data_IF_688954672129
#
_entry.id   IF_688954672129
#
_cell.length_a   1.000
_cell.length_b   1.000
_cell.length_c   1.000
_cell.angle_alpha   90.00
_cell.angle_beta   90.00
_cell.angle_gamma   90.00
#
_symmetry.space_group_name_H-M   'P 1'
#
loop_
_entity.id
_entity.type
_entity.pdbx_description
1 polymer ?
#
# COMPACT_ATOMS: atom_id res chain seq x y z
N UNK A 1 15.13 -12.74 13.37
CA UNK A 1 15.45 -12.39 11.63
C UNK A 1 13.67 -12.78 11.44
N UNK A 2 12.95 -13.41 11.46
CA UNK A 2 11.43 -13.40 10.99
C UNK A 2 10.86 -12.13 11.25
N UNK A 3 10.86 -12.11 12.76
CA UNK A 3 9.96 -11.22 13.37
C UNK A 3 10.15 -9.86 12.68
N UNK A 4 11.80 -9.48 12.79
CA UNK A 4 12.36 -7.89 12.07
C UNK A 4 11.90 -7.80 10.51
N UNK A 5 11.30 -9.14 9.87
CA UNK A 5 11.30 -8.87 8.33
C UNK A 5 10.28 -8.68 8.07
N UNK A 6 9.04 -9.40 8.61
CA UNK A 6 7.68 -9.06 8.70
C UNK A 6 7.60 -7.64 9.32
N UNK A 7 7.85 -7.37 10.42
CA UNK A 7 7.95 -5.56 10.93
C UNK A 7 8.60 -4.58 9.97
N UNK A 8 9.97 -5.01 8.80
CA UNK A 8 9.90 -4.01 8.11
C UNK A 8 8.92 -4.09 6.59
N UNK A 9 8.62 -5.24 6.32
CA UNK A 9 7.59 -5.27 5.30
C UNK A 9 6.03 -4.52 5.70
N UNK A 10 5.66 -4.50 7.02
CA UNK A 10 4.84 -3.98 7.61
C UNK A 10 5.09 -2.12 7.77
N UNK A 11 6.45 -1.76 8.00
CA UNK A 11 7.28 -0.54 7.58
C UNK A 11 6.48 -0.27 6.36
N UNK A 12 6.99 -0.61 5.02
CA UNK A 12 6.82 -0.86 3.76
C UNK A 12 5.25 -0.77 3.08
N UNK A 13 4.79 -1.40 3.64
CA UNK A 13 2.94 -0.67 3.44
C UNK A 13 2.30 0.14 3.87
N UNK A 14 2.53 0.61 5.42
CA UNK A 14 2.19 1.68 5.88
C UNK A 14 2.92 3.10 5.10
N UNK A 15 3.67 2.97 4.84
CA UNK A 15 4.55 3.81 3.81
C UNK A 15 3.52 3.90 2.53
N UNK A 16 4.00 2.71 1.49
CA UNK A 16 3.33 2.98 0.52
C UNK A 16 1.97 2.94 0.45
N UNK A 17 0.90 3.06 2.17
CA UNK A 17 -0.35 3.53 2.03
C UNK A 17 -0.64 5.08 2.07
N UNK A 18 0.62 5.23 2.83
CA UNK A 18 0.21 7.14 3.31
C UNK A 18 0.43 7.88 1.98
N UNK A 19 1.48 7.08 1.02
CA UNK A 19 1.65 7.52 -0.29
C UNK A 19 0.26 7.40 -1.32
N UNK A 20 -0.49 6.32 -0.99
CA UNK A 20 -2.14 6.39 -2.07
C UNK A 20 -3.25 6.83 -1.36
N UNK A 21 -2.70 7.45 -0.09
CA UNK A 21 -3.76 8.36 0.51
C UNK A 21 -3.48 9.75 0.33
N UNK A 22 -2.06 10.34 0.13
CA UNK A 22 -2.08 11.47 -0.23
C UNK A 22 -2.35 12.05 -1.71
N UNK A 23 -2.36 10.53 -2.62
CA UNK A 23 -2.76 10.84 -3.98
C UNK A 23 -4.27 10.88 -3.90
N UNK A 24 -4.93 10.61 -3.16
CA UNK A 24 -6.93 10.40 -3.01
C UNK A 24 -7.22 11.94 -2.77
N UNK A 25 -5.95 12.94 -2.24
CA UNK A 25 -6.36 14.17 -2.35
C UNK A 25 -6.49 15.23 -2.94
N UNK A 26 -4.69 14.69 -4.03
CA UNK A 26 -4.18 15.03 -5.27
C UNK A 26 -5.00 15.28 -5.95
N UNK A 27 -4.58 16.33 -7.39
CA UNK A 27 -4.57 16.70 -8.64
C UNK A 27 -4.75 14.99 -9.45
N UNK A 28 -4.04 14.57 -8.92
CA UNK A 28 -3.53 12.88 -9.13
C UNK A 28 -5.28 11.76 -9.01
N UNK A 29 -5.53 12.07 -8.21
CA UNK A 29 -7.17 11.32 -7.60
C UNK A 29 -7.46 10.45 -8.94
N UNK A 30 -7.84 11.21 -10.13
CA UNK A 30 -8.05 10.06 -10.88
C UNK A 30 -7.34 9.15 -11.71
N UNK A 31 -6.35 8.80 -11.34
CA UNK A 31 -5.24 8.12 -11.73
C UNK A 31 -5.26 6.46 -12.17
N UNK A 32 -6.01 6.28 -13.22
CA UNK A 32 -5.87 4.64 -13.47
C UNK A 32 -4.90 3.59 -12.83
N UNK A 33 -3.51 4.07 -12.53
CA UNK A 33 -2.83 3.48 -11.45
C UNK A 33 -3.00 3.32 -10.05
N UNK A 34 -3.99 3.65 -9.28
CA UNK A 34 -4.40 3.98 -8.25
C UNK A 34 -5.28 3.31 -7.73
N UNK A 35 -5.69 2.66 -8.22
CA UNK A 35 -6.71 1.23 -7.89
C UNK A 35 -6.34 -0.03 -8.30
N UNK A 36 -5.56 -0.36 -9.49
CA UNK A 36 -4.15 -1.13 -9.21
C UNK A 36 -3.39 -1.32 -8.33
N UNK A 37 -2.87 -0.30 -7.48
CA UNK A 37 -1.48 -0.22 -6.29
C UNK A 37 -2.63 -0.34 -5.62
N UNK A 38 -3.61 0.24 -5.27
CA UNK A 38 -4.71 -0.23 -3.67
C UNK A 38 -4.98 -2.03 -3.64
N UNK A 39 -5.09 -2.28 -4.65
CA UNK A 39 -5.12 -3.78 -5.18
C UNK A 39 -3.97 -4.78 -4.89
N UNK A 40 -3.00 -4.27 -5.41
CA UNK A 40 -1.69 -4.78 -4.96
C UNK A 40 -1.53 -4.60 -3.48
N UNK A 41 -2.12 -3.51 -2.36
CA UNK A 41 -1.39 -3.59 -0.96
C UNK A 41 -2.41 -4.34 -0.58
N UNK A 42 -3.29 -4.67 -1.09
CA UNK A 42 -4.44 -5.63 -0.15
C UNK A 42 -3.95 -6.90 -0.43
N UNK A 43 -3.50 -7.75 -1.63
CA UNK A 43 -3.11 -8.82 -1.88
C UNK A 43 -1.64 -8.81 -1.50
N UNK A 44 -0.90 -8.33 -0.94
CA UNK A 44 -0.01 -7.79 -0.26
C UNK A 44 -0.39 -8.57 1.17
N UNK A 45 -0.80 -7.05 1.61
CA UNK A 45 -1.11 -7.81 3.01
C UNK A 45 -1.77 -8.89 3.61
N UNK A 46 -2.71 -9.76 2.24
CA UNK A 46 -3.40 -10.85 2.81
C UNK A 46 -2.04 -12.45 2.72
N UNK A 47 -1.47 -12.02 1.73
CA UNK A 47 -0.02 -12.94 1.65
C UNK A 47 0.58 -12.87 3.09
N UNK A 48 0.94 -11.52 3.27
CA UNK A 48 1.72 -11.11 5.07
C UNK A 48 0.83 -11.92 6.04
N UNK A 49 -0.12 -11.67 6.09
CA UNK A 49 -1.05 -12.54 6.60
C UNK A 49 -1.09 -13.91 7.40
N UNK A 50 -0.95 -14.57 5.91
CA UNK A 50 -0.89 -15.84 5.82
C UNK A 50 0.96 -16.29 5.92
N UNK A 51 1.69 -15.66 5.66
CA UNK A 51 3.17 -15.97 5.66
C UNK A 51 3.64 -16.07 7.32
N UNK A 52 2.97 -15.00 8.10
CA UNK A 52 2.97 -14.51 9.63
C UNK A 52 2.32 -15.78 10.04
N UNK A 53 1.06 -16.25 9.47
CA UNK A 53 0.15 -17.57 10.38
C UNK A 53 1.22 -19.20 9.56
N UNK A 54 1.88 -18.85 8.92
CA UNK A 54 2.81 -20.58 8.66
C UNK A 54 4.10 -20.66 9.38
N UNK A 55 4.56 -18.95 9.52
CA UNK A 55 5.77 -19.04 10.81
C UNK A 55 5.68 -19.58 12.04
N UNK A 56 6.77 -20.05 12.43
CA UNK A 56 6.84 -20.72 14.06
C UNK A 56 7.59 -19.43 14.52
N UNK A 57 6.79 -18.68 14.85
CA UNK A 57 6.79 -17.34 16.12
C UNK A 57 7.07 -17.82 17.30
N UNK A 58 7.83 -17.97 18.48
CA UNK A 58 7.94 -18.78 19.73
C UNK A 58 6.74 -17.86 20.52
N UNK A 59 6.54 -16.50 20.15
CA UNK A 59 6.06 -16.09 21.34
C UNK A 59 4.44 -15.47 20.48
N UNK A 60 3.40 -16.18 21.36
CA UNK A 60 2.45 -16.02 20.75
C UNK A 60 1.97 -14.42 20.65
N UNK A 61 2.70 -13.56 21.87
CA UNK A 61 1.82 -12.29 21.98
C UNK A 61 2.67 -11.39 20.62
N UNK A 62 3.80 -11.83 20.63
CA UNK A 62 4.84 -11.16 19.02
C UNK A 62 3.65 -11.55 18.04
N UNK A 63 3.48 -12.56 17.41
CA UNK A 63 2.29 -12.98 16.79
C UNK A 63 1.32 -12.66 16.58
N UNK A 64 0.73 -12.46 17.72
CA UNK A 64 -0.65 -11.70 17.87
C UNK A 64 -0.18 -9.92 17.13
N UNK A 65 0.84 -9.07 17.99
CA UNK A 65 0.84 -7.91 17.49
C UNK A 65 1.25 -7.88 16.21
N UNK A 66 2.47 -8.91 15.20
CA UNK A 66 1.85 -8.58 13.90
C UNK A 66 0.51 -8.35 12.95
N UNK A 67 -0.01 -10.04 13.57
CA UNK A 67 -1.52 -10.06 12.92
C UNK A 67 -2.31 -8.26 13.11
N UNK A 68 -2.21 -8.16 14.22
CA UNK A 68 -2.98 -7.37 14.67
C UNK A 68 -2.56 -5.80 13.56
N UNK A 69 -1.27 -5.63 13.67
CA UNK A 69 -0.78 -4.42 12.51
C UNK A 69 -1.37 -4.72 10.94
N UNK A 70 -1.10 -5.92 10.55
CA UNK A 70 -1.81 -6.35 9.48
C UNK A 70 -2.93 -6.15 8.84
N UNK A 71 -3.98 -6.43 10.23
CA UNK A 71 -5.60 -6.06 10.25
C UNK A 71 -5.91 -4.65 10.09
N UNK A 72 -4.75 -3.83 10.71
CA UNK A 72 -5.11 -2.29 11.10
C UNK A 72 -4.42 -1.67 9.73
N UNK A 73 -3.52 -1.85 9.14
CA UNK A 73 -3.22 -1.96 7.82
C UNK A 73 -4.31 -2.13 6.65
N UNK A 74 -5.24 -3.29 6.47
CA UNK A 74 -6.12 -3.81 6.06
C UNK A 74 -7.67 -3.10 5.75
N UNK A 75 -7.45 -2.90 7.21
CA UNK A 75 -9.04 -2.04 7.53
C UNK A 75 -8.62 -0.35 6.42
N UNK A 76 -7.36 -0.15 6.99
CA UNK A 76 -7.04 1.12 6.47
C UNK A 76 -6.91 1.12 4.58
N UNK A 77 -6.80 0.17 3.92
CA UNK A 77 -6.56 0.13 2.86
C UNK A 77 -8.07 -0.29 2.31
N UNK A 78 -9.14 -0.96 2.63
CA UNK A 78 -10.21 -0.73 2.49
C UNK A 78 -10.94 0.31 2.34
N UNK A 79 -10.42 1.49 3.37
CA UNK A 79 -11.52 2.59 3.74
C UNK A 79 -10.82 3.95 2.98
N UNK A 80 -9.82 3.38 2.24
CA UNK A 80 -9.28 4.07 0.91
C UNK A 80 -10.26 4.53 -0.52
N UNK A 81 -11.07 5.81 -0.12
CA UNK A 81 -11.70 6.05 -1.21
C UNK A 81 -10.98 6.48 -2.44
N UNK A 82 -10.51 5.76 -3.32
CA UNK A 82 -10.30 6.22 -4.73
C UNK A 82 -11.23 6.15 -5.46
N UNK A 83 -10.95 7.39 -6.19
CA UNK A 83 -12.35 7.70 -7.17
C UNK A 83 -11.98 6.64 -8.36
N UNK A 84 -13.20 6.18 -8.89
CA UNK A 84 -13.26 5.62 -10.36
C UNK A 84 -12.20 5.36 -11.64
N UNK A 85 -12.23 4.43 -12.14
CA UNK A 85 -11.04 5.16 -13.01
C UNK A 85 -11.43 5.81 -14.27
N UNK A 86 -10.51 6.84 -14.37
CA UNK A 86 -10.81 7.94 -15.52
C UNK A 86 -9.15 8.04 -16.24
N UNK A 87 -9.12 8.66 -17.34
CA UNK A 87 -8.56 9.50 -17.37
C UNK A 87 -7.40 10.40 -16.79
N UNK A 88 -5.84 9.72 -16.04
CA UNK A 88 -5.54 10.52 -15.62
C UNK A 88 -5.19 11.89 -15.86
N UNK A 89 -5.02 13.07 -14.91
CA UNK A 89 -4.96 14.25 -15.61
C UNK A 89 -3.66 14.68 -16.45
N UNK A 90 -2.46 13.85 -16.53
CA UNK A 90 -1.43 13.98 -17.12
C UNK A 90 -1.57 13.44 -19.06
N UNK A 91 -2.55 12.50 -18.84
CA UNK A 91 -2.93 11.69 -20.09
C UNK A 91 -3.91 12.68 -20.64
N UNK A 92 -4.79 13.57 -19.74
CA UNK A 92 -5.93 14.64 -20.16
C UNK A 92 -5.06 15.93 -20.62
N UNK A 93 -3.90 16.26 -20.46
CA UNK A 93 -3.41 17.54 -20.78
C UNK A 93 -3.24 18.32 -19.30
N UNK A 94 -4.16 18.03 -18.50
CA UNK A 94 -4.69 19.39 -17.42
C UNK A 94 -3.55 18.83 -16.25
N UNK A 95 -2.18 18.42 -16.19
CA UNK A 95 -1.61 18.14 -15.22
C UNK A 95 -0.30 19.17 -15.22
N UNK A 96 -0.16 20.01 -14.59
CA UNK A 96 1.11 21.30 -14.96
C UNK A 96 1.81 20.44 -13.99
N UNK A 97 2.18 19.51 -13.28
CA UNK A 97 3.04 19.12 -12.56
C UNK A 97 4.18 18.23 -13.46
N UNK A 98 5.41 18.65 -13.44
CA UNK A 98 6.40 18.21 -14.89
C UNK A 98 6.59 16.95 -14.75
N UNK A 99 7.87 16.36 -15.59
CA UNK A 99 8.24 15.15 -16.11
C UNK A 99 8.55 13.99 -14.55
N UNK A 100 7.45 14.24 -13.91
CA UNK A 100 8.24 12.80 -12.89
C UNK A 100 6.14 12.81 -12.02
N UNK A 101 4.96 11.44 -12.47
CA UNK A 101 4.36 11.23 -11.91
C UNK A 101 4.69 10.95 -10.42
N UNK A 102 4.22 11.58 -9.46
CA UNK A 102 4.17 11.43 -8.29
C UNK A 102 3.09 9.98 -7.87
N UNK A 103 2.54 9.75 -8.69
CA UNK A 103 1.26 8.43 -8.80
C UNK A 103 1.72 7.26 -9.18
N UNK A 104 2.90 7.06 -10.20
CA UNK A 104 3.73 5.91 -10.58
C UNK A 104 5.06 5.84 -9.40
N UNK A 105 5.34 6.81 -8.66
CA UNK A 105 6.31 6.81 -7.57
C UNK A 105 6.07 6.13 -6.17
N UNK A 106 4.67 6.57 -6.11
CA UNK A 106 4.05 5.33 -4.83
C UNK A 106 3.41 4.29 -5.12
N UNK A 107 3.30 3.73 -6.69
CA UNK A 107 3.22 2.72 -6.72
C UNK A 107 4.94 1.65 -6.81
N UNK A 108 5.39 2.39 -6.99
CA UNK A 108 7.09 2.09 -7.28
C UNK A 108 7.53 1.98 -5.94
N UNK A 109 6.87 2.53 -4.59
CA UNK A 109 7.13 1.91 -3.50
C UNK A 109 6.87 0.68 -2.73
N UNK A 110 6.11 -0.06 -3.67
CA UNK A 110 5.64 -1.28 -3.52
C UNK A 110 7.10 -2.58 -3.90
N UNK A 111 7.23 -2.12 -4.87
CA UNK A 111 8.51 -3.22 -5.82
C UNK A 111 9.52 -2.98 -4.12
N UNK A 112 9.49 -1.73 -3.59
CA UNK A 112 10.71 -1.82 -2.14
C UNK A 112 10.42 -2.51 -1.13
N UNK A 113 9.10 -3.19 -1.08
CA UNK A 113 8.42 -3.68 -0.03
C UNK A 113 8.94 -5.02 -0.64
N UNK A 114 9.50 -5.68 0.01
CA UNK A 114 10.49 -7.44 0.02
C UNK A 114 9.39 -8.78 0.24
#
# INVERSE_FOLDING_TARGET
>A
MAVEVFGNQLLGYRAALGGLEALTRDICVNCITLEAAKTKVEKGLKKLAKDIEAESIPCAETKGNLKARVDALSKAVDELDIAEATSCQKTAGVCKMGAACFATSAVDLLKLVP
#
